data_IF_307741226131
#
_entry.id   IF_307741226131
#
_cell.length_a   1.000
_cell.length_b   1.000
_cell.length_c   1.000
_cell.angle_alpha   90.00
_cell.angle_beta   90.00
_cell.angle_gamma   90.00
#
_symmetry.space_group_name_H-M   'P 1'
#
loop_
_entity.id
_entity.type
_entity.pdbx_description
1 polymer ?
#
# COMPACT_ATOMS: atom_id res chain seq x y z
N UNK A 1 -17.04 -2.48 18.45
CA UNK A 1 -15.57 -1.70 18.05
C UNK A 1 -15.27 -2.41 16.97
N UNK A 2 -14.97 -1.24 15.92
CA UNK A 2 -14.84 -2.32 14.17
C UNK A 2 -13.11 -2.40 14.45
N UNK A 3 -12.91 -3.36 14.31
CA UNK A 3 -11.33 -3.19 14.24
C UNK A 3 -10.79 -3.37 13.09
N UNK A 4 -9.57 -3.04 12.43
CA UNK A 4 -8.67 -3.25 11.22
C UNK A 4 -8.55 -4.68 11.18
N UNK A 5 -9.75 -5.57 10.33
CA UNK A 5 -9.44 -6.97 9.80
C UNK A 5 -8.06 -7.00 8.79
N UNK A 6 -6.58 -7.59 9.21
CA UNK A 6 -5.83 -8.17 8.65
C UNK A 6 -6.23 -8.87 7.13
N UNK A 7 -6.97 -8.06 5.85
CA UNK A 7 -7.15 -8.40 5.08
C UNK A 7 -6.26 -7.59 4.05
N UNK A 8 -4.66 -8.26 4.03
CA UNK A 8 -3.41 -7.54 3.13
C UNK A 8 -2.66 -8.38 3.20
N UNK A 9 -2.48 -8.82 1.34
CA UNK A 9 -1.06 -9.19 1.31
C UNK A 9 -0.12 -8.23 1.00
N UNK A 10 1.34 -8.65 0.86
CA UNK A 10 2.23 -8.10 1.48
C UNK A 10 2.42 -6.83 0.29
N UNK A 11 3.00 -5.50 1.01
CA UNK A 11 3.27 -4.39 0.00
C UNK A 11 4.34 -4.44 -0.02
N UNK A 12 5.00 -3.33 -1.14
CA UNK A 12 6.68 -3.41 -1.44
C UNK A 12 6.73 -1.60 -1.00
N UNK A 13 7.11 -1.01 -0.21
CA UNK A 13 7.63 0.38 0.11
C UNK A 13 9.44 0.42 -0.70
N UNK A 14 8.61 0.99 -1.50
CA UNK A 14 10.42 1.71 -2.51
C UNK A 14 11.18 2.51 -1.66
N UNK A 15 11.98 2.61 -2.28
CA UNK A 15 13.09 3.76 -1.08
C UNK A 15 12.76 5.22 -1.36
N UNK A 16 11.99 5.23 -2.55
CA UNK A 16 10.96 6.91 -2.14
C UNK A 16 10.12 7.23 -1.05
N UNK A 17 9.35 6.04 -0.92
CA UNK A 17 7.88 5.71 0.54
C UNK A 17 8.56 5.55 1.54
N UNK A 18 9.77 4.96 1.84
CA UNK A 18 10.99 4.64 2.83
C UNK A 18 11.46 5.86 3.10
N UNK A 19 11.91 7.14 2.31
CA UNK A 19 12.33 7.82 2.94
C UNK A 19 11.72 8.92 3.30
N UNK A 20 10.07 8.86 2.68
CA UNK A 20 8.84 10.35 3.17
C UNK A 20 8.84 9.56 4.46
N UNK A 21 8.71 7.56 4.91
CA UNK A 21 8.27 7.70 6.40
C UNK A 21 9.44 7.75 7.10
N UNK A 22 10.74 7.75 6.88
CA UNK A 22 12.33 8.13 7.73
C UNK A 22 11.71 9.74 8.33
N UNK A 23 11.43 10.72 6.91
CA UNK A 23 10.91 11.80 6.95
C UNK A 23 9.88 12.45 8.07
N UNK A 24 8.59 11.41 8.11
CA UNK A 24 7.78 11.65 8.87
C UNK A 24 7.83 11.21 10.56
N UNK A 25 9.26 10.28 10.73
CA UNK A 25 9.84 9.70 12.16
C UNK A 25 9.60 8.50 12.25
N UNK A 26 8.70 7.58 10.99
CA UNK A 26 8.33 6.52 11.19
C UNK A 26 9.64 5.42 10.64
N UNK A 27 10.67 6.05 10.47
CA UNK A 27 12.16 5.26 10.03
C UNK A 27 12.07 4.03 10.64
N UNK A 28 12.05 3.48 11.80
CA UNK A 28 12.09 2.42 12.43
C UNK A 28 10.96 1.42 12.46
N UNK A 29 10.06 1.54 11.84
CA UNK A 29 8.81 1.08 11.61
C UNK A 29 9.47 0.43 9.86
N UNK A 30 9.63 0.57 9.12
CA UNK A 30 10.49 0.53 7.88
C UNK A 30 11.94 -0.66 8.27
N UNK A 31 12.51 -0.16 9.27
CA UNK A 31 13.76 -1.23 9.20
C UNK A 31 13.71 -2.15 10.08
N UNK A 32 12.39 -2.16 11.31
CA UNK A 32 12.05 -3.34 12.14
C UNK A 32 10.89 -4.28 11.20
N UNK A 33 10.00 -4.11 10.36
CA UNK A 33 9.30 -5.03 9.47
C UNK A 33 9.68 -4.70 8.19
N UNK A 34 10.33 -4.06 7.50
CA UNK A 34 10.68 -4.36 6.59
C UNK A 34 11.45 -5.33 6.27
N UNK A 35 11.07 -6.65 5.32
CA UNK A 35 11.77 -7.67 4.57
C UNK A 35 13.16 -7.12 4.44
N UNK A 36 14.08 -7.73 3.81
CA UNK A 36 15.44 -8.06 3.61
C UNK A 36 15.55 -8.12 1.77
N UNK A 37 14.97 -7.03 1.15
CA UNK A 37 14.98 -7.26 -0.67
C UNK A 37 16.09 -6.66 -0.87
N UNK A 38 17.15 -7.75 -0.98
CA UNK A 38 18.23 -7.22 -2.34
C UNK A 38 18.34 -7.52 -3.12
N UNK A 39 17.73 -8.58 -4.11
CA UNK A 39 17.80 -8.94 -5.76
C UNK A 39 16.36 -9.44 -6.26
N UNK A 40 16.46 -9.00 -6.96
CA UNK A 40 15.25 -9.52 -8.03
C UNK A 40 15.73 -10.48 -9.06
N UNK A 41 14.73 -11.67 -9.40
CA UNK A 41 14.82 -12.31 -10.09
C UNK A 41 13.41 -12.82 -11.22
N UNK A 42 13.43 -12.80 -12.54
CA UNK A 42 12.88 -13.50 -13.39
C UNK A 42 12.91 -15.26 -13.29
N UNK A 43 12.02 -15.59 -13.24
CA UNK A 43 12.33 -17.12 -13.90
C UNK A 43 11.47 -17.63 -14.64
N UNK A 44 11.39 -18.15 -16.18
CA UNK A 44 10.49 -19.37 -16.72
C UNK A 44 9.67 -19.72 -15.64
N UNK A 45 7.74 -19.49 -15.93
CA UNK A 45 7.36 -20.42 -14.95
C UNK A 45 7.36 -22.02 -15.10
N UNK A 46 7.26 -22.46 -16.83
CA UNK A 46 7.88 -24.15 -16.42
C UNK A 46 8.91 -24.63 -16.48
N UNK A 47 10.01 -24.10 -17.02
CA UNK A 47 11.79 -24.73 -16.76
C UNK A 47 12.00 -23.83 -15.32
N UNK A 48 11.38 -23.25 -14.80
CA UNK A 48 12.14 -22.86 -13.78
C UNK A 48 13.22 -21.90 -13.67
N UNK A 49 13.86 -21.90 -15.01
CA UNK A 49 15.28 -21.82 -15.47
C UNK A 49 15.13 -20.19 -15.20
N UNK A 50 16.29 -19.15 -14.79
CA UNK A 50 16.61 -17.88 -14.95
C UNK A 50 16.73 -17.03 -15.37
N UNK A 51 15.69 -16.29 -16.11
CA UNK A 51 15.79 -15.64 -17.53
C UNK A 51 16.60 -14.45 -16.91
N UNK A 52 16.75 -13.75 -15.83
CA UNK A 52 17.75 -12.32 -15.00
C UNK A 52 17.49 -12.47 -14.08
N UNK A 53 18.44 -12.21 -13.29
CA UNK A 53 18.69 -12.00 -11.90
C UNK A 53 19.80 -10.84 -11.63
N UNK A 54 19.31 -9.58 -10.63
CA UNK A 54 20.40 -8.96 -10.44
C UNK A 54 20.08 -8.29 -8.93
N UNK A 55 21.00 -7.42 -8.67
CA UNK A 55 21.21 -7.03 -7.40
C UNK A 55 20.70 -5.68 -7.24
N UNK A 56 19.97 -5.46 -5.92
CA UNK A 56 19.74 -4.34 -5.84
C UNK A 56 20.34 -3.70 -5.08
N UNK A 57 21.49 -3.81 -4.41
CA UNK A 57 22.65 -3.06 -4.31
C UNK A 57 23.20 -1.63 -5.25
N UNK A 58 22.80 -1.58 -6.10
CA UNK A 58 23.38 -0.13 -7.04
C UNK A 58 21.83 0.62 -6.51
N UNK A 59 20.97 0.36 -6.50
CA UNK A 59 19.49 0.93 -6.39
C UNK A 59 19.97 1.60 -4.64
N UNK A 60 20.49 0.91 -3.78
CA UNK A 60 20.28 1.11 -2.37
C UNK A 60 21.58 2.00 -1.94
N UNK A 61 22.64 2.00 -3.11
CA UNK A 61 23.89 3.13 -2.77
C UNK A 61 23.45 4.40 -3.47
N UNK A 62 22.53 4.25 -4.21
CA UNK A 62 22.31 5.30 -5.10
C UNK A 62 21.17 6.41 -4.44
N UNK A 63 20.35 5.69 -3.74
CA UNK A 63 19.00 6.00 -2.93
C UNK A 63 19.51 6.33 -1.77
N UNK A 64 20.04 5.54 -1.08
CA UNK A 64 20.31 5.61 0.56
C UNK A 64 19.65 5.13 1.08
N UNK A 65 18.62 3.85 0.90
CA UNK A 65 17.35 3.51 1.43
C UNK A 65 17.11 2.27 0.57
N UNK A 66 17.18 1.12 1.64
CA UNK A 66 16.49 -0.04 1.02
C UNK A 66 14.71 -0.43 0.72
N UNK A 67 14.67 -0.97 -0.41
CA UNK A 67 13.10 -1.25 -0.10
C UNK A 67 12.60 -2.11 0.54
N UNK A 68 11.63 -1.99 1.24
CA UNK A 68 10.83 -2.82 2.65
C UNK A 68 9.80 -3.77 1.79
N UNK A 69 9.80 -4.97 1.15
CA UNK A 69 8.53 -5.46 1.67
C UNK A 69 8.12 -5.92 3.16
N UNK A 70 6.56 -5.72 2.99
CA UNK A 70 6.14 -5.40 4.37
C UNK A 70 4.79 -5.96 4.70
N UNK A 71 4.51 -6.52 5.19
CA UNK A 71 3.03 -6.75 5.71
C UNK A 71 1.86 -5.28 5.84
N UNK A 72 1.27 -5.73 4.97
CA UNK A 72 0.08 -4.10 5.12
C UNK A 72 -0.70 -3.70 6.52
N UNK A 73 -0.82 -5.01 6.76
CA UNK A 73 -1.51 -5.15 8.41
C UNK A 73 -1.13 -4.57 9.27
N UNK A 74 0.65 -5.16 9.14
CA UNK A 74 1.71 -4.35 10.19
C UNK A 74 1.81 -3.26 10.23
N UNK A 75 1.84 -2.67 9.20
CA UNK A 75 2.57 -1.39 8.55
C UNK A 75 1.44 -0.25 9.07
N UNK A 76 0.17 -0.90 8.58
CA UNK A 76 -0.83 0.03 8.82
C UNK A 76 -1.19 0.27 10.60
N UNK A 77 -1.15 -0.78 11.00
CA UNK A 77 -1.33 -1.24 12.67
C UNK A 77 0.12 -0.27 13.53
N UNK A 78 1.00 -0.31 12.76
CA UNK A 78 1.91 0.05 13.73
C UNK A 78 2.37 1.79 13.57
N UNK A 79 1.60 2.33 11.87
CA UNK A 79 1.53 3.68 11.75
C UNK A 79 0.52 4.32 12.94
N UNK A 80 -0.60 4.00 12.95
CA UNK A 80 -1.37 4.06 13.66
C UNK A 80 -1.26 4.05 15.54
N UNK A 81 -0.43 2.98 15.60
CA UNK A 81 0.24 3.32 17.03
C UNK A 81 1.18 4.52 17.62
N UNK A 82 2.00 4.69 16.46
CA UNK A 82 2.89 5.90 16.28
C UNK A 82 1.98 7.10 16.38
N UNK A 83 1.21 7.28 15.29
CA UNK A 83 0.28 8.95 15.89
C UNK A 83 -0.84 8.38 16.82
N UNK A 84 -1.10 7.65 17.18
CA UNK A 84 -2.09 7.55 18.36
C UNK A 84 -3.65 7.20 18.42
N UNK A 85 -4.60 5.78 18.43
CA UNK A 85 -5.37 5.58 18.14
C UNK A 85 -6.06 6.68 18.48
N UNK A 86 -6.51 7.44 19.81
CA UNK A 86 -7.23 8.30 20.15
C UNK A 86 -7.80 9.37 19.32
N UNK A 87 -6.58 9.55 18.02
CA UNK A 87 -6.73 10.64 17.54
C UNK A 87 -7.50 10.14 15.55
N UNK A 88 -7.88 9.01 15.68
CA UNK A 88 -9.21 8.16 14.81
C UNK A 88 -10.27 7.74 15.54
N UNK A 89 -10.93 8.08 14.80
CA UNK A 89 -12.29 7.79 14.92
C UNK A 89 -13.11 6.45 13.56
N UNK A 90 -12.94 5.18 14.53
CA UNK A 90 -13.34 4.55 13.71
C UNK A 90 -14.92 4.30 13.34
N UNK A 91 -15.59 3.56 12.26
CA UNK A 91 -16.71 3.70 11.53
C UNK A 91 -17.23 5.10 11.26
N UNK A 92 -16.61 6.03 10.88
CA UNK A 92 -17.04 7.31 10.42
C UNK A 92 -16.73 6.76 8.30
N UNK A 93 -17.85 6.56 7.88
CA UNK A 93 -17.85 6.03 6.42
C UNK A 93 -18.43 7.89 6.10
N UNK A 94 -17.42 8.25 5.39
CA UNK A 94 -18.13 9.67 4.14
C UNK A 94 -19.04 9.00 3.17
N UNK A 95 -20.16 9.88 3.25
CA UNK A 95 -21.36 9.88 2.21
C UNK A 95 -21.40 10.98 1.08
N UNK A 96 -20.97 12.72 1.85
CA UNK A 96 -21.36 13.47 1.32
C UNK A 96 -20.18 14.66 1.75
N UNK A 97 -19.58 15.85 1.16
CA UNK A 97 -19.11 16.95 1.85
C UNK A 97 -19.56 18.02 1.20
N UNK A 98 -19.33 19.10 1.86
CA UNK A 98 -19.49 20.45 1.10
C UNK A 98 -18.71 21.37 1.55
N UNK A 99 -18.50 22.53 0.93
CA UNK A 99 -17.26 23.31 1.01
C UNK A 99 -17.93 25.06 1.13
N UNK A 100 -18.12 25.73 1.38
CA UNK A 100 -18.36 27.23 1.81
C UNK A 100 -17.66 28.13 1.87
N UNK A 101 -17.37 29.15 1.66
CA UNK A 101 -16.34 30.34 2.67
C UNK A 101 -16.16 30.05 3.67
N UNK A 102 -16.49 29.22 4.59
CA UNK A 102 -15.97 29.52 6.67
C UNK A 102 -15.50 27.81 6.34
N UNK A 103 -15.47 26.85 5.16
CA UNK A 103 -14.90 25.75 5.80
C UNK A 103 -15.19 24.66 5.18
N UNK A 104 -15.11 23.44 5.49
CA UNK A 104 -15.83 21.92 4.78
C UNK A 104 -16.28 21.44 5.78
N UNK A 105 -17.19 20.73 5.55
CA UNK A 105 -18.28 19.98 6.29
C UNK A 105 -18.36 18.88 5.35
N UNK A 106 -18.42 17.33 6.17
CA UNK A 106 -18.40 15.98 5.87
C UNK A 106 -19.69 15.17 6.80
N UNK A 107 -20.22 14.43 6.05
CA UNK A 107 -21.36 13.83 6.85
C UNK A 107 -20.71 12.22 6.52
N UNK A 108 -21.48 11.24 7.67
CA UNK A 108 -21.06 10.32 7.82
C UNK A 108 -22.60 8.88 7.85
N UNK A 109 -21.88 7.83 7.73
CA UNK A 109 -22.97 6.74 7.48
C UNK A 109 -23.94 6.81 8.84
N UNK A 110 -23.39 6.79 9.93
CA UNK A 110 -23.88 7.25 11.15
C UNK A 110 -24.90 8.52 11.63
N UNK A 111 -25.23 9.13 10.76
CA UNK A 111 -26.28 10.22 10.80
C UNK A 111 -24.96 11.41 11.62
N UNK A 112 -24.08 11.45 11.83
CA UNK A 112 -23.30 12.27 12.38
C UNK A 112 -22.27 13.09 11.23
N UNK A 113 -22.09 14.45 11.56
CA UNK A 113 -21.23 15.29 10.85
C UNK A 113 -19.95 16.13 11.62
N UNK A 114 -18.75 16.15 10.93
CA UNK A 114 -18.04 17.27 11.12
C UNK A 114 -17.41 17.85 10.18
N UNK A 115 -16.66 19.45 10.78
CA UNK A 115 -16.37 20.51 10.00
C UNK A 115 -14.62 20.79 10.29
N UNK A 116 -14.23 21.60 9.43
CA UNK A 116 -12.67 22.19 9.61
C UNK A 116 -12.12 22.97 8.35
N UNK A 117 -11.55 23.80 8.54
CA UNK A 117 -11.20 24.29 7.72
C UNK A 117 -9.96 23.76 6.20
N UNK A 118 -9.96 22.55 6.29
CA UNK A 118 -9.48 21.84 5.39
C UNK A 118 -9.86 20.31 5.20
N UNK A 119 -10.43 19.61 4.33
CA UNK A 119 -10.20 17.89 3.87
C UNK A 119 -9.01 17.39 3.14
N UNK A 120 -8.82 16.16 3.63
CA UNK A 120 -7.56 15.86 3.00
C UNK A 120 -8.58 14.36 2.78
N UNK A 121 -9.04 13.96 1.13
CA UNK A 121 -9.66 12.41 0.76
C UNK A 121 -8.30 11.71 0.46
N UNK A 122 -8.32 10.91 1.55
CA UNK A 122 -7.56 9.73 1.73
C UNK A 122 -8.61 8.31 1.81
N UNK A 123 -9.75 8.21 0.95
CA UNK A 123 -10.47 7.28 1.13
C UNK A 123 -10.70 6.29 -0.11
N UNK A 124 -9.34 6.25 -0.82
CA UNK A 124 -8.86 5.25 -1.41
C UNK A 124 -9.84 5.26 -2.84
N UNK A 125 -9.36 3.84 -3.68
CA UNK A 125 -9.81 3.60 -4.86
C UNK A 125 -11.11 3.75 -5.49
N UNK A 126 -12.25 3.64 -4.30
CA UNK A 126 -13.25 3.58 -3.90
C UNK A 126 -14.01 4.77 -3.39
N UNK A 127 -13.05 6.23 -3.43
CA UNK A 127 -13.58 7.19 -3.20
C UNK A 127 -14.84 7.58 -3.41
N UNK A 128 -15.33 7.83 -2.39
CA UNK A 128 -16.84 8.68 -2.62
C UNK A 128 -17.26 9.82 -2.55
N UNK A 129 -16.05 10.52 -2.42
CA UNK A 129 -15.40 12.17 -2.58
C UNK A 129 -15.12 12.55 -3.72
N UNK A 130 -14.48 11.77 -4.39
CA UNK A 130 -14.06 12.18 -5.82
C UNK A 130 -14.64 12.42 -6.78
N UNK A 131 -15.93 12.03 -6.93
CA UNK A 131 -16.99 12.60 -7.66
C UNK A 131 -17.09 14.21 -6.87
N UNK A 132 -17.35 14.65 -6.14
CA UNK A 132 -17.63 15.95 -5.82
C UNK A 132 -16.19 17.08 -5.90
N UNK A 133 -15.11 16.47 -5.94
CA UNK A 133 -13.96 17.37 -6.32
C UNK A 133 -13.86 17.08 -8.00
N UNK A 134 -14.40 16.43 -8.68
CA UNK A 134 -14.36 15.86 -10.37
C UNK A 134 -15.37 16.70 -10.72
N UNK A 135 -16.51 17.01 -10.21
CA UNK A 135 -17.89 17.00 -10.67
C UNK A 135 -18.65 16.04 -11.54
N UNK A 136 -17.65 14.66 -11.96
CA UNK A 136 -18.33 13.94 -12.02
C UNK A 136 -17.94 12.23 -11.58
N UNK A 137 -18.77 11.33 -12.09
CA UNK A 137 -18.07 9.63 -11.37
C UNK A 137 -17.24 9.44 -12.76
N UNK A 138 -15.93 9.08 -12.20
CA UNK A 138 -14.85 8.36 -13.40
C UNK A 138 -15.55 6.93 -13.46
N UNK A 139 -15.82 6.26 -14.78
CA UNK A 139 -15.85 5.24 -15.53
C UNK A 139 -14.43 4.09 -14.99
N UNK A 140 -14.29 3.24 -14.23
CA UNK A 140 -13.82 2.40 -13.81
C UNK A 140 -13.47 1.40 -15.32
N UNK A 141 -12.79 1.27 -15.98
CA UNK A 141 -11.94 0.15 -16.82
C UNK A 141 -10.96 -0.98 -16.43
N UNK A 142 -12.00 -2.15 -16.12
CA UNK A 142 -11.20 -3.51 -15.91
C UNK A 142 -9.92 -3.42 -16.82
N UNK A 143 -8.96 -3.86 -16.08
CA UNK A 143 -7.30 -4.03 -16.89
C UNK A 143 -7.10 -5.24 -17.48
N UNK A 144 -8.84 -6.02 -17.50
CA UNK A 144 -8.39 -7.50 -18.08
C UNK A 144 -7.48 -8.73 -17.42
N UNK A 145 -7.47 -8.49 -16.28
CA UNK A 145 -6.53 -9.39 -15.40
C UNK A 145 -7.11 -10.01 -13.38
N UNK A 146 -6.95 -10.46 -13.08
CA UNK A 146 -7.40 -10.66 -11.65
C UNK A 146 -5.64 -10.71 -11.32
N UNK A 147 -5.58 -10.62 -10.01
CA UNK A 147 -4.66 -10.85 -9.26
C UNK A 147 -4.85 -11.71 -7.88
N UNK A 148 -4.43 -12.88 -7.83
CA UNK A 148 -4.63 -13.52 -6.92
C UNK A 148 -3.14 -13.77 -5.69
N UNK A 149 -3.17 -13.49 -4.37
CA UNK A 149 -2.57 -13.07 -3.60
C UNK A 149 -3.12 -14.44 -2.21
N UNK A 150 -1.63 -14.66 -1.67
CA UNK A 150 -1.45 -15.70 -0.72
C UNK A 150 -0.41 -15.59 0.19
N UNK A 151 -0.62 -15.74 1.44
CA UNK A 151 0.79 -15.96 2.16
C UNK A 151 1.09 -16.86 2.52
N UNK A 152 1.98 -17.51 2.50
CA UNK A 152 3.01 -18.66 2.57
C UNK A 152 4.26 -18.03 3.88
N UNK A 153 4.43 -19.59 4.64
CA UNK A 153 5.92 -19.69 5.57
C UNK A 153 6.78 -19.37 4.45
N UNK A 154 7.78 -18.93 5.03
CA UNK A 154 9.51 -18.84 3.98
C UNK A 154 10.21 -19.85 3.56
N UNK A 155 9.75 -20.32 2.48
CA UNK A 155 10.40 -21.58 1.71
C UNK A 155 11.38 -21.54 0.68
N UNK A 156 12.75 -21.78 0.92
CA UNK A 156 13.91 -21.51 -0.01
C UNK A 156 13.90 -22.34 -1.44
N UNK A 157 13.22 -23.60 -0.55
CA UNK A 157 12.86 -24.25 -2.03
C UNK A 157 12.09 -23.46 -3.29
N UNK A 158 11.57 -22.81 -2.97
CA UNK A 158 10.43 -21.61 -4.22
C UNK A 158 10.92 -20.51 -4.47
N UNK A 159 11.48 -20.43 -3.69
CA UNK A 159 12.50 -18.94 -3.75
C UNK A 159 13.15 -18.24 -2.83
N UNK A 160 14.31 -17.38 -2.99
CA UNK A 160 15.59 -17.13 -1.94
C UNK A 160 15.06 -16.20 -1.28
N UNK A 161 14.62 -15.81 -0.01
CA UNK A 161 13.52 -14.97 1.26
C UNK A 161 14.01 -13.34 1.10
N UNK A 162 15.05 -13.55 0.44
CA UNK A 162 15.79 -12.09 0.49
C UNK A 162 15.54 -11.45 -1.15
N UNK A 163 14.53 -12.36 -2.01
CA UNK A 163 14.53 -12.21 -3.41
C UNK A 163 13.35 -12.28 -3.86
N UNK A 164 12.86 -10.72 -4.59
CA UNK A 164 11.78 -10.82 -5.22
C UNK A 164 11.79 -11.74 -6.65
N UNK A 165 11.19 -12.57 -6.53
CA UNK A 165 10.94 -13.93 -7.31
C UNK A 165 9.99 -13.86 -8.37
N UNK A 166 9.84 -13.49 -9.66
CA UNK A 166 8.99 -13.48 -10.40
C UNK A 166 8.87 -14.29 -11.67
N UNK A 167 7.66 -15.31 -11.33
CA UNK A 167 7.70 -16.52 -12.48
C UNK A 167 7.27 -15.73 -13.33
N UNK A 168 7.31 -16.31 -14.86
CA UNK A 168 6.69 -15.66 -16.02
C UNK A 168 6.26 -16.33 -17.10
N UNK A 169 5.09 -16.34 -17.42
CA UNK A 169 4.61 -17.50 -18.14
C UNK A 169 3.55 -16.73 -19.33
N UNK A 170 3.08 -17.37 -20.12
CA UNK A 170 2.62 -16.80 -21.27
C UNK A 170 1.60 -15.61 -21.25
N UNK A 171 0.47 -15.79 -20.37
CA UNK A 171 -0.34 -15.05 -19.57
C UNK A 171 0.27 -13.44 -19.43
N UNK A 172 1.44 -13.74 -18.63
CA UNK A 172 2.26 -12.59 -18.05
C UNK A 172 2.50 -11.36 -18.82
N UNK A 173 2.65 -11.45 -20.23
CA UNK A 173 2.88 -10.24 -21.35
C UNK A 173 1.14 -9.91 -21.49
N UNK A 174 0.68 -8.68 -21.22
CA UNK A 174 -0.55 -8.46 -21.75
C UNK A 174 -0.06 -7.88 -22.88
N UNK A 175 -0.95 -8.41 -23.86
CA UNK A 175 -1.12 -7.80 -25.72
C UNK A 175 -1.25 -6.21 -25.25
#
# INVERSE_FOLDING_TARGET
>A
MKEIKPVGAAISVWPNGVKCMAHLGMGDIMETFGGPLRRMAYRDFRSGENMTQFSLAPLIERTGSRPCPVSRAELQREMLDYWGRDSVQFGKRVTRCEEDADGVTVWFTDGSSASGDLLIAADGSHSALRPWVLGFTPQRRYAGYVNWNGLVEIDEALAPGDQWTTFVGEASASR
#
